data_IF_003478169868
#
_entry.id   IF_003478169868
#
_cell.length_a   1.000
_cell.length_b   1.000
_cell.length_c   1.000
_cell.angle_alpha   90.00
_cell.angle_beta   90.00
_cell.angle_gamma   90.00
#
_symmetry.space_group_name_H-M   'P 1'
#
loop_
_entity.id
_entity.type
_entity.pdbx_description
1 polymer ?
#
# COMPACT_ATOMS: atom_id res chain seq x y z
N UNK A 1 -51.38 -11.10 -12.61
CA UNK A 1 -50.41 -11.83 -12.48
C UNK A 1 -49.22 -11.35 -12.50
N UNK A 2 -48.66 -10.26 -11.23
CA UNK A 2 -47.79 -9.48 -11.56
C UNK A 2 -46.70 -9.96 -10.49
N UNK A 3 -45.43 -10.07 -10.68
CA UNK A 3 -44.40 -11.02 -10.75
C UNK A 3 -43.63 -9.74 -9.83
N UNK A 4 -43.33 -10.24 -8.01
CA UNK A 4 -42.92 -9.05 -7.75
C UNK A 4 -41.04 -8.76 -7.75
N UNK A 5 -40.71 -8.04 -8.48
CA UNK A 5 -39.09 -7.02 -8.57
C UNK A 5 -38.47 -7.81 -7.14
N UNK A 6 -37.42 -8.55 -7.88
CA UNK A 6 -36.33 -8.71 -7.05
C UNK A 6 -36.22 -7.64 -6.13
N UNK A 7 -35.42 -8.34 -4.61
CA UNK A 7 -35.23 -7.82 -3.55
C UNK A 7 -33.92 -7.22 -4.20
N UNK A 8 -33.37 -6.23 -4.16
CA UNK A 8 -32.22 -5.60 -4.07
C UNK A 8 -31.38 -5.93 -2.96
N UNK A 9 -30.64 -6.78 -3.09
CA UNK A 9 -29.36 -7.84 -2.59
C UNK A 9 -28.54 -6.13 -2.36
N UNK A 10 -28.58 -6.23 -1.14
CA UNK A 10 -27.96 -5.45 -0.34
C UNK A 10 -26.31 -5.60 -0.70
N UNK A 11 -25.30 -5.90 -1.63
CA UNK A 11 -24.07 -6.22 -1.95
C UNK A 11 -23.69 -5.15 -0.93
N UNK A 12 -23.05 -5.59 0.27
CA UNK A 12 -22.21 -5.07 1.26
C UNK A 12 -20.78 -3.82 0.55
N UNK A 13 -21.12 -3.43 1.65
CA UNK A 13 -19.83 -1.96 1.37
C UNK A 13 -18.34 -2.40 1.51
N UNK A 14 -17.57 -3.63 1.35
CA UNK A 14 -16.95 -4.48 0.79
C UNK A 14 -15.66 -4.25 -0.12
N UNK A 15 -16.40 -3.19 -0.97
CA UNK A 15 -15.16 -2.70 -1.73
C UNK A 15 -14.36 -1.42 -1.15
N UNK A 16 -14.93 -0.94 0.06
CA UNK A 16 -13.89 -0.02 0.66
C UNK A 16 -13.27 -0.07 1.77
N UNK A 17 -12.18 0.49 2.05
CA UNK A 17 -11.59 0.06 2.99
C UNK A 17 -12.49 1.19 4.34
N UNK A 18 -12.16 -0.19 5.77
CA UNK A 18 -12.29 0.74 6.98
C UNK A 18 -11.85 2.30 6.81
N UNK A 19 -12.53 3.10 8.05
CA UNK A 19 -12.23 4.16 8.32
C UNK A 19 -10.72 4.31 8.58
N UNK A 20 -10.67 3.22 9.77
CA UNK A 20 -9.13 3.02 10.97
C UNK A 20 -8.09 2.69 9.37
N UNK A 21 -8.43 2.09 8.07
CA UNK A 21 -7.86 2.02 7.33
C UNK A 21 -6.94 3.34 6.42
N UNK A 22 -7.93 4.48 6.45
CA UNK A 22 -7.95 5.31 5.58
C UNK A 22 -6.93 6.50 6.61
N UNK A 23 -7.17 6.24 7.83
CA UNK A 23 -6.37 7.55 8.87
C UNK A 23 -4.55 6.80 9.33
N UNK A 24 -4.85 5.19 9.27
CA UNK A 24 -3.65 4.81 8.74
C UNK A 24 -2.97 5.10 7.77
N UNK A 25 -3.01 5.18 6.06
CA UNK A 25 -3.15 5.40 5.27
C UNK A 25 -2.52 7.21 5.51
N UNK A 26 -3.37 7.58 5.20
CA UNK A 26 -3.04 9.00 5.77
C UNK A 26 -1.83 9.27 6.98
N UNK A 27 -1.61 8.65 7.94
CA UNK A 27 -0.25 9.10 8.37
C UNK A 27 0.69 8.60 8.02
N UNK A 28 0.96 7.58 7.19
CA UNK A 28 1.43 6.65 6.21
C UNK A 28 2.22 7.85 5.26
N UNK A 29 1.16 8.14 4.51
CA UNK A 29 1.90 9.28 2.55
C UNK A 29 1.94 10.85 3.32
N UNK A 30 1.36 11.10 4.75
CA UNK A 30 1.69 12.37 4.96
C UNK A 30 3.22 12.11 5.53
N UNK A 31 3.87 10.78 6.55
CA UNK A 31 5.22 10.99 6.68
C UNK A 31 5.95 10.69 5.61
N UNK A 32 5.27 10.07 4.28
CA UNK A 32 6.07 9.65 2.96
C UNK A 32 6.48 11.05 2.42
N UNK A 33 5.60 12.21 2.45
CA UNK A 33 5.63 13.48 1.73
C UNK A 33 6.67 14.10 2.48
N UNK A 34 6.54 14.26 3.59
CA UNK A 34 7.60 14.87 4.29
C UNK A 34 9.30 14.05 4.36
N UNK A 35 9.34 13.19 4.36
CA UNK A 35 10.60 12.61 4.55
C UNK A 35 11.15 12.98 2.79
N UNK A 36 10.16 12.66 1.93
CA UNK A 36 10.69 13.15 0.24
C UNK A 36 11.16 14.56 0.36
N UNK A 37 10.36 15.52 0.50
CA UNK A 37 10.19 17.18 0.79
C UNK A 37 11.72 16.91 1.41
N UNK A 38 11.98 16.53 2.30
CA UNK A 38 13.11 17.11 3.39
C UNK A 38 14.42 16.66 2.70
N UNK A 39 14.16 15.59 2.20
CA UNK A 39 15.36 14.88 1.39
C UNK A 39 15.56 15.31 -0.13
N UNK A 40 14.80 15.88 -0.70
CA UNK A 40 14.59 17.04 -1.65
C UNK A 40 15.62 18.29 -1.76
N UNK A 41 14.85 18.79 -0.29
CA UNK A 41 15.25 19.92 -0.35
C UNK A 41 16.94 20.04 0.76
N UNK A 42 16.92 19.23 1.09
CA UNK A 42 18.25 19.43 2.43
C UNK A 42 19.55 18.57 1.49
N UNK A 43 20.77 18.94 1.52
CA UNK A 43 21.85 18.67 0.89
C UNK A 43 23.11 19.10 1.77
N UNK A 44 23.65 18.48 2.68
CA UNK A 44 23.64 16.67 2.39
C UNK A 44 22.52 16.50 3.50
N UNK A 45 21.62 15.34 3.10
CA UNK A 45 20.65 14.56 3.54
C UNK A 45 20.93 14.11 5.25
N UNK A 46 20.29 14.18 5.97
CA UNK A 46 21.02 13.85 7.13
C UNK A 46 20.01 12.50 7.28
N UNK A 47 20.83 11.17 7.11
CA UNK A 47 20.13 9.93 7.28
C UNK A 47 19.89 9.62 8.89
N UNK A 48 20.94 10.26 9.41
CA UNK A 48 20.89 9.28 11.30
C UNK A 48 19.77 10.16 11.77
N UNK A 49 19.52 10.98 11.26
CA UNK A 49 18.19 11.92 12.74
C UNK A 49 17.15 11.00 11.86
N UNK A 50 16.98 10.50 10.44
CA UNK A 50 15.40 10.01 10.04
C UNK A 50 15.38 8.62 10.01
N UNK A 51 16.56 7.76 10.68
CA UNK A 51 16.61 6.56 10.69
C UNK A 51 15.63 6.25 11.98
N UNK A 52 15.15 6.44 12.93
CA UNK A 52 14.08 5.75 13.62
C UNK A 52 12.57 6.34 13.18
N UNK A 53 12.42 7.26 12.47
CA UNK A 53 10.81 7.22 11.30
C UNK A 53 10.70 6.71 10.45
N UNK A 54 11.99 6.44 9.69
CA UNK A 54 12.02 5.23 8.72
C UNK A 54 12.06 3.63 9.31
N UNK A 55 12.62 3.40 10.25
CA UNK A 55 11.96 2.24 11.11
C UNK A 55 10.64 2.10 11.13
N UNK A 56 10.40 3.04 12.34
CA UNK A 56 8.98 3.14 12.55
C UNK A 56 7.80 3.04 11.56
N UNK A 57 8.04 3.91 10.60
CA UNK A 57 7.07 3.62 8.64
C UNK A 57 7.44 2.55 8.74
N UNK A 58 8.61 1.66 8.53
CA UNK A 58 8.76 0.08 7.82
C UNK A 58 8.08 -0.63 9.02
N UNK A 59 7.95 -0.56 10.19
CA UNK A 59 7.41 -1.43 11.34
C UNK A 59 5.69 -1.29 11.18
N UNK A 60 5.28 -0.31 10.83
CA UNK A 60 3.69 0.29 10.31
C UNK A 60 3.09 -0.44 9.07
N UNK A 61 4.28 -0.16 8.06
CA UNK A 61 3.82 -0.16 6.83
C UNK A 61 4.17 -1.08 6.04
N UNK A 62 4.66 -2.56 6.12
CA UNK A 62 5.65 -2.68 5.60
C UNK A 62 6.13 -2.84 4.25
N UNK A 63 7.13 -2.60 3.76
CA UNK A 63 7.35 -2.05 2.03
C UNK A 63 7.27 -0.55 1.69
N UNK A 64 6.43 0.15 2.86
CA UNK A 64 6.26 1.60 2.52
C UNK A 64 7.51 2.43 1.87
N UNK A 65 9.12 1.45 2.28
CA UNK A 65 10.22 2.55 1.82
C UNK A 65 10.64 2.51 0.28
N UNK A 66 9.71 1.21 0.14
CA UNK A 66 9.71 0.92 -1.74
C UNK A 66 9.31 2.10 -2.75
N UNK A 67 8.13 2.45 -1.31
CA UNK A 67 7.17 3.78 -2.31
C UNK A 67 8.36 5.26 -2.39
N UNK A 68 9.14 5.62 -1.16
CA UNK A 68 9.92 6.14 -1.20
C UNK A 68 10.79 6.37 -2.24
N UNK A 69 11.08 5.26 -2.29
CA UNK A 69 12.46 5.32 -3.31
C UNK A 69 12.31 5.46 -4.89
N UNK A 70 10.91 5.10 -5.13
CA UNK A 70 10.37 4.58 -5.99
C UNK A 70 9.30 5.72 -6.95
N UNK A 71 8.80 6.45 -5.95
CA UNK A 71 7.76 7.46 -6.64
C UNK A 71 8.13 8.68 -6.13
N UNK A 72 8.03 9.79 -6.78
CA UNK A 72 8.37 11.31 -7.26
C UNK A 72 7.43 11.49 -5.91
N UNK A 73 7.94 12.91 -5.14
CA UNK A 73 7.11 13.61 -4.11
C UNK A 73 5.39 14.01 -4.74
N UNK A 74 5.21 14.57 -6.29
CA UNK A 74 4.13 14.50 -7.17
C UNK A 74 2.77 13.56 -6.54
N UNK A 75 3.52 12.10 -6.51
CA UNK A 75 2.52 11.05 -6.84
C UNK A 75 2.64 10.71 -4.94
N UNK A 76 2.95 11.05 -3.80
CA UNK A 76 2.90 10.59 -2.85
C UNK A 76 1.79 11.96 -2.20
N UNK A 77 1.90 13.26 -2.59
CA UNK A 77 0.92 14.19 -2.47
C UNK A 77 -0.36 13.95 -3.58
N UNK A 78 -0.65 13.26 -4.45
CA UNK A 78 -1.65 12.71 -5.14
C UNK A 78 -2.45 12.16 -3.92
N UNK A 79 -1.40 11.21 -3.35
CA UNK A 79 -1.80 9.82 -3.06
C UNK A 79 -2.55 10.34 -1.34
N UNK A 80 -1.72 11.15 -0.87
CA UNK A 80 -2.16 11.60 0.74
C UNK A 80 -3.15 12.62 0.18
N UNK A 81 -3.52 13.35 -1.47
CA UNK A 81 -4.81 14.20 -1.09
C UNK A 81 -5.99 13.21 -1.56
N UNK A 82 -5.92 12.57 -2.26
CA UNK A 82 -7.06 11.58 -2.50
C UNK A 82 -7.56 10.53 -1.13
N UNK A 83 -6.73 10.59 -0.14
CA UNK A 83 -6.84 9.48 1.15
C UNK A 83 -7.45 10.85 2.20
N UNK A 84 -7.14 11.85 1.68
CA UNK A 84 -7.78 13.05 3.29
C UNK A 84 -9.13 13.16 2.21
N UNK A 85 -9.02 12.70 1.09
CA UNK A 85 -10.43 13.19 0.00
C UNK A 85 -11.64 12.34 1.10
N UNK A 86 -11.59 11.17 1.05
CA UNK A 86 -11.61 9.96 1.33
C UNK A 86 -11.96 10.23 2.94
N UNK A 87 -11.39 10.54 3.87
CA UNK A 87 -11.74 10.28 5.05
C UNK A 87 -12.78 11.76 5.46
N UNK A 88 -12.63 12.52 4.40
CA UNK A 88 -13.74 13.87 4.47
C UNK A 88 -15.12 13.55 4.14
N UNK A 89 -15.18 12.39 3.68
CA UNK A 89 -16.69 11.75 3.57
C UNK A 89 -16.74 11.79 1.46
N UNK A 90 -15.33 12.11 0.64
CA UNK A 90 -15.61 11.34 -0.74
C UNK A 90 -15.40 9.85 -0.74
N UNK A 91 -15.74 9.91 -1.89
CA UNK A 91 -15.25 8.13 -2.13
C UNK A 91 -14.15 7.78 -1.94
N UNK A 92 -14.14 6.60 -1.54
CA UNK A 92 -12.69 5.46 -1.40
C UNK A 92 -12.27 5.13 -2.98
N UNK A 93 -10.89 5.05 -3.31
CA UNK A 93 -10.40 4.89 -4.42
C UNK A 93 -10.26 3.30 -3.81
N UNK A 94 -10.33 2.12 -5.38
CA UNK A 94 -10.22 0.56 -5.17
C UNK A 94 -8.07 0.97 -4.30
N UNK A 95 -7.62 1.25 -5.37
CA UNK A 95 -5.78 1.15 -4.70
C UNK A 95 -5.67 1.82 -3.45
N UNK A 96 -6.79 1.87 -2.23
CA UNK A 96 -6.35 2.51 -0.63
C UNK A 96 -7.08 1.02 -0.50
N UNK A 97 -7.81 0.26 -0.74
CA UNK A 97 -8.21 -1.02 0.00
C UNK A 97 -6.91 -1.67 -0.08
N UNK A 98 -6.59 -1.44 -1.26
CA UNK A 98 -5.47 -2.37 -2.03
C UNK A 98 -4.20 -2.58 -1.40
N UNK A 99 -3.74 -1.11 -1.16
CA UNK A 99 -2.69 -0.97 -0.68
C UNK A 99 -3.20 -1.43 1.47
N UNK A 100 -4.17 -1.01 1.92
CA UNK A 100 -4.10 -1.72 3.16
C UNK A 100 -4.37 -3.33 3.41
N UNK A 101 -4.63 -3.87 2.38
CA UNK A 101 -4.86 -5.39 2.05
C UNK A 101 -3.17 -6.04 2.00
N UNK A 102 -2.33 -5.23 1.35
CA UNK A 102 -1.32 -5.34 0.65
C UNK A 102 0.00 -5.37 1.92
N UNK A 103 -0.27 -4.21 2.36
CA UNK A 103 0.53 -4.10 3.89
C UNK A 103 0.09 -5.05 5.20
N UNK A 104 -1.71 -5.21 5.31
CA UNK A 104 -1.91 -6.48 6.18
C UNK A 104 -1.20 -7.93 5.75
N UNK A 105 -1.35 -8.19 4.81
CA UNK A 105 -0.58 -9.43 4.44
C UNK A 105 0.66 -9.59 4.36
N UNK A 106 1.84 -8.75 4.13
CA UNK A 106 3.01 -8.58 4.27
C UNK A 106 3.38 -8.35 5.58
N UNK A 107 2.92 -7.92 6.15
CA UNK A 107 2.79 -7.80 7.98
C UNK A 107 3.19 -9.44 8.28
N UNK A 108 1.80 -9.89 8.26
CA UNK A 108 2.02 -11.52 8.28
C UNK A 108 2.62 -12.33 7.60
N UNK A 109 3.25 -12.69 6.42
CA UNK A 109 4.55 -12.56 5.75
C UNK A 109 5.58 -12.97 6.96
N UNK A 110 5.87 -11.57 6.99
CA UNK A 110 7.26 -11.13 7.30
C UNK A 110 6.90 -11.59 8.82
N UNK A 111 6.44 -11.58 9.69
CA UNK A 111 6.14 -11.76 11.19
C UNK A 111 6.22 -13.52 11.13
N UNK A 112 5.26 -14.33 10.42
CA UNK A 112 5.76 -15.93 10.18
C UNK A 112 6.95 -16.10 9.71
N UNK A 113 7.43 -15.66 8.70
CA UNK A 113 9.24 -16.22 8.80
C UNK A 113 10.39 -15.03 9.88
N UNK A 114 9.75 -14.67 10.52
CA UNK A 114 10.77 -14.09 11.74
C UNK A 114 10.04 -14.73 12.90
N UNK A 115 9.22 -16.25 12.92
CA UNK A 115 8.78 -16.76 14.18
C UNK A 115 8.02 -15.89 15.17
N UNK A 116 7.65 -14.45 14.73
CA UNK A 116 6.97 -13.33 15.90
C UNK A 116 5.37 -13.49 15.47
N UNK A 117 4.71 -13.18 16.87
CA UNK A 117 3.25 -12.99 16.49
C UNK A 117 2.40 -12.67 15.60
N UNK A 118 1.18 -12.98 15.05
CA UNK A 118 0.76 -12.41 13.52
C UNK A 118 0.22 -10.80 14.26
N UNK A 119 0.04 -9.81 13.77
CA UNK A 119 -0.12 -8.74 14.06
C UNK A 119 -1.83 -8.39 13.86
N UNK A 120 -2.65 -9.23 13.24
CA UNK A 120 -3.73 -9.34 13.11
C UNK A 120 -4.43 -11.33 12.95
N UNK A 121 -5.77 -11.20 13.32
CA UNK A 121 -6.07 -12.27 13.02
C UNK A 121 -6.20 -12.29 11.69
N UNK A 122 -5.41 -12.69 10.71
CA UNK A 122 -5.64 -13.06 9.27
C UNK A 122 -5.45 -14.51 9.16
N UNK A 123 -6.81 -14.94 8.22
CA UNK A 123 -7.07 -16.49 8.39
C UNK A 123 -5.86 -16.30 7.09
N UNK A 124 -4.30 -17.23 7.98
CA UNK A 124 -3.44 -17.67 7.15
C UNK A 124 -3.99 -19.20 7.02
N UNK A 125 -3.92 -19.76 5.32
CA UNK A 125 -4.19 -21.04 5.25
C UNK A 125 -2.81 -21.73 5.24
N UNK A 126 -2.85 -23.05 5.13
CA UNK A 126 -1.98 -24.04 5.49
C UNK A 126 -0.55 -23.55 4.20
N UNK A 127 -1.36 -23.69 2.93
CA UNK A 127 -1.00 -23.25 1.67
C UNK A 127 -0.07 -21.88 1.75
N UNK A 128 -0.14 -20.63 1.85
CA UNK A 128 -0.10 -19.61 2.53
C UNK A 128 1.19 -20.14 3.49
N UNK A 129 0.97 -20.11 4.34
CA UNK A 129 2.20 -20.32 5.45
C UNK A 129 3.17 -21.65 5.04
N UNK A 130 3.31 -22.42 4.49
CA UNK A 130 4.28 -23.32 3.04
C UNK A 130 4.68 -22.18 2.18
N UNK A 131 3.81 -21.71 1.41
CA UNK A 131 4.59 -20.42 0.56
C UNK A 131 5.05 -19.44 1.53
N UNK A 132 5.39 -19.15 2.47
CA UNK A 132 6.08 -17.77 3.01
C UNK A 132 7.24 -18.57 3.33
N UNK A 133 6.94 -19.89 3.82
CA UNK A 133 8.70 -20.48 4.53
C UNK A 133 9.55 -20.66 2.91
N UNK A 134 8.94 -21.20 2.08
CA UNK A 134 9.92 -21.04 0.38
C UNK A 134 9.09 -20.71 -0.52
N UNK A 135 9.21 -18.78 0.15
CA UNK A 135 8.27 -18.28 -1.48
C UNK A 135 8.92 -18.57 -2.79
N UNK A 136 7.86 -18.18 -3.83
CA UNK A 136 8.63 -18.62 -5.32
C UNK A 136 9.01 -17.38 -5.67
N UNK A 137 10.31 -18.32 -5.91
CA UNK A 137 11.40 -17.16 -6.74
C UNK A 137 11.96 -16.08 -5.53
N UNK A 138 12.15 -16.80 -4.42
CA UNK A 138 13.09 -16.41 -3.00
C UNK A 138 12.22 -14.67 -2.56
N UNK A 139 10.48 -14.40 -2.95
CA UNK A 139 10.41 -13.53 -3.19
C UNK A 139 8.84 -13.24 -2.38
N UNK A 140 9.21 -12.50 -1.05
CA UNK A 140 7.19 -12.38 -0.60
C UNK A 140 6.27 -11.44 -0.83
N UNK A 141 6.86 -10.25 -1.63
CA UNK A 141 6.60 -9.03 -2.54
C UNK A 141 5.69 -10.08 -3.42
N UNK A 142 6.04 -10.69 -4.53
CA UNK A 142 4.71 -11.30 -5.73
C UNK A 142 3.78 -12.41 -4.80
N UNK A 143 4.20 -12.92 -3.71
CA UNK A 143 2.96 -13.87 -3.22
C UNK A 143 2.26 -13.15 -2.61
N UNK A 144 2.46 -12.52 -2.17
CA UNK A 144 1.36 -11.18 -1.62
C UNK A 144 0.94 -10.67 -2.09
N UNK A 145 0.84 -10.27 -3.57
CA UNK A 145 0.27 -9.83 -4.68
C UNK A 145 -0.34 -10.49 -4.83
N UNK A 146 -0.27 -11.85 -5.37
CA UNK A 146 -0.58 -12.50 -5.67
C UNK A 146 -1.87 -13.15 -4.90
N UNK A 147 -2.16 -12.96 -3.42
CA UNK A 147 -2.96 -13.18 -2.50
C UNK A 147 -4.01 -12.39 -2.18
N UNK A 148 -3.52 -11.01 -2.28
CA UNK A 148 -4.33 -9.86 -2.52
C UNK A 148 -5.30 -9.89 -3.44
N UNK A 149 -4.60 -10.18 -4.70
CA UNK A 149 -5.24 -10.28 -6.02
C UNK A 149 -6.86 -11.42 -5.85
N UNK A 150 -6.02 -12.35 -5.29
CA UNK A 150 -7.36 -13.40 -5.32
C UNK A 150 -8.26 -12.93 -4.63
N UNK A 151 -7.75 -12.54 -3.00
CA UNK A 151 -9.13 -12.07 -2.20
C UNK A 151 -10.19 -10.81 -2.66
N UNK A 152 -9.64 -10.23 -3.54
CA UNK A 152 -9.91 -9.01 -3.65
C UNK A 152 -11.08 -9.22 -5.26
N UNK A 153 -10.64 -10.21 -5.79
CA UNK A 153 -10.85 -10.62 -7.29
C UNK A 153 -10.61 -9.56 -8.06
N UNK A 154 -9.38 -9.23 -8.67
CA UNK A 154 -8.25 -8.17 -9.18
C UNK A 154 -6.95 -9.14 -10.07
N UNK A 155 -6.85 -8.72 -10.60
CA UNK A 155 -5.90 -9.51 -11.71
C UNK A 155 -4.76 -8.50 -10.98
N UNK A 156 -3.29 -9.89 -10.68
CA UNK A 156 -2.63 -9.41 -9.83
C UNK A 156 -1.11 -8.45 -10.48
N UNK A 157 -1.59 -8.51 -11.81
CA UNK A 157 -0.70 -7.55 -12.54
C UNK A 157 -1.37 -5.74 -12.74
N UNK A 158 -2.59 -5.43 -12.66
CA UNK A 158 -3.34 -4.41 -12.44
C UNK A 158 -2.91 -3.86 -10.97
N UNK A 159 -2.86 -4.89 -9.85
CA UNK A 159 -2.64 -4.42 -8.61
C UNK A 159 -1.50 -3.73 -8.49
N UNK A 160 -0.37 -4.80 -8.79
CA UNK A 160 0.80 -4.46 -9.01
C UNK A 160 1.60 -3.31 -9.75
N UNK A 161 0.80 -3.08 -10.50
CA UNK A 161 0.96 -1.84 -11.60
C UNK A 161 0.74 -0.59 -10.92
N UNK A 162 -0.99 -0.72 -10.30
CA UNK A 162 -1.07 0.19 -9.39
C UNK A 162 -0.68 0.42 -8.38
N UNK A 163 -0.47 -0.55 -7.28
CA UNK A 163 0.56 -0.44 -6.30
C UNK A 163 2.32 0.03 -6.31
N UNK A 164 2.82 -0.42 -7.25
CA UNK A 164 4.19 -0.25 -7.42
C UNK A 164 4.17 -0.23 -8.99
N UNK A 165 4.09 1.56 -9.57
CA UNK A 165 4.21 2.00 -10.91
C UNK A 165 5.69 1.48 -11.20
N UNK A 166 6.18 1.26 -12.48
CA UNK A 166 7.34 1.43 -12.89
C UNK A 166 7.82 3.06 -12.23
N UNK A 167 9.00 3.09 -12.00
CA UNK A 167 10.13 4.16 -11.66
C UNK A 167 9.92 5.26 -13.02
N UNK A 168 9.32 5.76 -13.30
CA UNK A 168 9.13 7.01 -14.17
C UNK A 168 10.21 7.38 -14.93
N UNK A 169 10.84 7.59 -16.29
CA UNK A 169 12.05 7.81 -16.21
C UNK A 169 12.20 9.37 -16.20
N UNK A 170 13.28 9.77 -15.46
CA UNK A 170 13.52 10.89 -15.48
C UNK A 170 13.40 12.08 -17.22
N UNK A 171 12.46 12.51 -16.46
CA UNK A 171 11.71 13.32 -17.74
C UNK A 171 13.18 13.84 -17.94
N UNK A 172 12.98 14.77 -19.25
CA UNK A 172 14.07 15.21 -19.88
C UNK A 172 14.18 16.69 -19.04
N UNK A 173 15.32 17.13 -18.31
CA UNK A 173 15.61 18.38 -17.55
C UNK A 173 14.46 19.55 -18.79
N UNK A 174 14.45 20.57 -17.65
CA UNK A 174 13.51 21.57 -18.36
C UNK A 174 15.05 22.30 -19.58
N UNK A 175 14.39 22.97 -20.56
CA UNK A 175 15.13 23.47 -21.42
C UNK A 175 15.97 24.94 -20.83
N UNK A 176 17.62 24.87 -20.80
CA UNK A 176 18.21 25.66 -20.02
C UNK A 176 17.77 26.68 -20.95
N UNK A 177 17.08 27.92 -20.52
CA UNK A 177 16.65 29.10 -21.45
C UNK A 177 17.83 29.52 -22.10
N UNK A 178 18.41 30.34 -23.09
CA UNK A 178 18.81 30.68 -23.55
C UNK A 178 18.60 32.35 -23.06
#
# INVERSE_FOLDING_TARGET
MTLPTGQDGGATDASSPPRAALEALETKYLSLVRLRATRDETRPFDLAGVKPTLKALAAAFPGCLRELDRLRLSELERRHTEVRQALAGGAALPWMLWMWEFHTWLGAALALKQGRPLPQEIPLTAEFRDAVRRPPRGRLVPLVIEVVAQRLGVPADELATTLFPPRRAAGPPPPRGG
#
